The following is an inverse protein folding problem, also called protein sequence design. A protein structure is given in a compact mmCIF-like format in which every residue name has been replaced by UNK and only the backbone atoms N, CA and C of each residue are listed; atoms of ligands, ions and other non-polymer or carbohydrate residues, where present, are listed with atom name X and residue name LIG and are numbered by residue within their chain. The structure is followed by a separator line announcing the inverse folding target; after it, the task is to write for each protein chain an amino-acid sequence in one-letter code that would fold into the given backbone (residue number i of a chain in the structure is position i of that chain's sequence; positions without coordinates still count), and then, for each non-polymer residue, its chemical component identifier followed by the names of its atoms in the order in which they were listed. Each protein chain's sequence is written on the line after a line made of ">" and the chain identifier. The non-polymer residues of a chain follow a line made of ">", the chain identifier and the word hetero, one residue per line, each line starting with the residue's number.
data_IF_777006142639
#
_entry.id   IF_777006142639
#
_cell.length_a   1.000
_cell.length_b   1.000
_cell.length_c   1.000
_cell.angle_alpha   90.00
_cell.angle_beta   90.00
_cell.angle_gamma   90.00
#
_symmetry.space_group_name_H-M   'P 1'
#
loop_
_entity.id
_entity.type
_entity.pdbx_description
1 polymer ?
#
# COMPACT_ATOMS: atom_id res chain seq x y z
N UNK A 1 -0.50 9.27 -17.94
CA UNK A 1 -1.07 8.80 -16.43
C UNK A 1 -0.01 7.69 -16.09
N UNK A 2 0.46 8.63 -14.95
CA UNK A 2 1.53 7.64 -13.98
C UNK A 2 1.21 6.88 -12.86
N UNK A 3 0.00 7.27 -12.43
CA UNK A 3 -0.92 6.26 -11.21
C UNK A 3 -1.02 4.74 -11.34
N UNK A 4 -1.08 4.08 -10.67
CA UNK A 4 -1.68 2.75 -10.95
C UNK A 4 -3.09 2.18 -10.86
N UNK A 5 -3.58 1.61 -12.32
CA UNK A 5 -4.49 1.44 -12.64
C UNK A 5 -5.21 -0.34 -12.66
N UNK A 6 -6.35 -0.29 -12.82
CA UNK A 6 -6.71 -1.97 -13.12
C UNK A 6 -5.70 -2.36 -13.72
N UNK A 7 -5.36 -3.82 -14.32
CA UNK A 7 -4.68 -4.64 -15.67
C UNK A 7 -3.34 -3.99 -15.58
N UNK A 8 -2.58 -3.09 -14.83
CA UNK A 8 -1.23 -2.74 -14.69
C UNK A 8 -0.59 -4.03 -13.85
N UNK A 9 1.22 -4.36 -14.33
CA UNK A 9 1.58 -5.11 -13.96
C UNK A 9 2.64 -4.31 -12.79
N UNK A 10 2.81 -5.09 -11.69
CA UNK A 10 3.98 -4.81 -10.87
C UNK A 10 4.42 -5.98 -10.44
N UNK A 11 5.94 -5.54 -10.06
CA UNK A 11 7.19 -5.75 -10.11
C UNK A 11 7.17 -5.55 -8.46
N UNK A 12 7.01 -6.80 -7.55
CA UNK A 12 6.78 -6.51 -5.59
C UNK A 12 8.03 -7.40 -5.49
N UNK A 13 8.93 -7.03 -4.40
CA UNK A 13 9.79 -7.70 -4.06
C UNK A 13 9.16 -9.13 -3.33
N UNK A 14 9.64 -9.66 -2.97
CA UNK A 14 9.82 -10.86 -2.07
C UNK A 14 9.76 -10.27 -0.70
N UNK A 15 8.88 -10.43 0.38
CA UNK A 15 8.99 -10.70 1.83
C UNK A 15 10.96 -10.92 1.84
N UNK A 16 10.95 -10.22 2.89
CA UNK A 16 12.68 -10.45 3.15
C UNK A 16 12.40 -10.13 4.98
N UNK A 17 13.37 -10.48 5.70
CA UNK A 17 14.04 -9.66 7.01
C UNK A 17 13.80 -8.16 7.15
N UNK A 18 14.52 -7.74 5.75
CA UNK A 18 14.50 -6.08 5.76
C UNK A 18 13.16 -5.13 6.00
N UNK A 19 11.97 -6.35 5.47
CA UNK A 19 10.60 -6.15 5.21
C UNK A 19 10.16 -5.49 6.37
N UNK A 20 10.45 -5.93 7.38
CA UNK A 20 9.91 -5.81 8.99
C UNK A 20 10.21 -4.64 9.20
N UNK A 21 11.47 -3.84 8.76
CA UNK A 21 11.61 -2.24 8.93
C UNK A 21 10.93 -1.30 8.22
N UNK A 22 9.85 -1.67 7.25
CA UNK A 22 9.03 -1.12 6.74
C UNK A 22 7.32 -1.45 7.55
N UNK A 23 7.07 -2.59 8.20
CA UNK A 23 5.91 -2.88 9.16
C UNK A 23 5.50 -1.75 10.09
N UNK A 24 4.29 -1.42 9.07
CA UNK A 24 3.14 -0.50 10.19
C UNK A 24 1.96 -1.39 10.41
N UNK A 25 1.52 -0.71 11.87
CA UNK A 25 0.29 -1.21 12.49
C UNK A 25 -0.87 0.01 12.42
N UNK A 26 -2.17 -0.50 11.12
CA UNK A 26 -3.16 0.18 11.01
C UNK A 26 -4.26 -0.14 12.25
N UNK A 27 -5.03 0.67 12.99
CA UNK A 27 -5.50 0.61 13.56
C UNK A 27 -7.03 1.59 13.33
N UNK A 28 -7.89 0.54 13.33
CA UNK A 28 -9.37 1.55 12.81
C UNK A 28 -10.55 0.87 13.63
N UNK A 29 -11.56 2.02 13.56
CA UNK A 29 -13.12 1.08 13.96
C UNK A 29 -13.97 0.75 13.03
N UNK A 30 -14.47 -0.34 13.25
CA UNK A 30 -15.83 -1.10 12.45
C UNK A 30 -16.40 -1.94 13.20
N UNK A 31 -17.74 -1.90 13.24
CA UNK A 31 -18.86 -2.44 14.20
C UNK A 31 -18.69 -2.27 15.54
N UNK A 32 -18.44 -1.09 15.98
CA UNK A 32 -17.89 -0.62 17.43
C UNK A 32 -17.03 -1.36 18.05
N UNK A 33 -15.98 -1.99 17.29
CA UNK A 33 -15.11 -2.71 17.61
C UNK A 33 -13.62 -1.73 17.03
N UNK A 34 -12.65 -1.84 17.72
CA UNK A 34 -11.30 -1.29 17.61
C UNK A 34 -10.47 -2.76 16.91
N UNK A 35 -10.79 -2.66 15.52
CA UNK A 35 -9.72 -3.55 15.24
C UNK A 35 -8.00 -2.96 14.88
N UNK A 36 -7.31 -3.96 14.16
CA UNK A 36 -5.71 -3.59 14.15
C UNK A 36 -5.81 -4.76 12.92
N UNK A 37 -4.41 -4.17 12.09
CA UNK A 37 -3.58 -5.11 11.15
C UNK A 37 -2.62 -4.58 11.08
N UNK A 38 -1.35 -5.57 10.25
CA UNK A 38 -0.10 -5.51 10.51
C UNK A 38 -0.02 -4.84 8.74
N UNK A 39 0.66 -3.90 8.72
CA UNK A 39 0.91 -3.74 6.76
C UNK A 39 2.46 -3.34 6.91
N UNK A 40 3.10 -3.80 5.92
CA UNK A 40 3.87 -3.68 4.81
C UNK A 40 3.92 -2.59 3.71
N UNK A 41 4.87 -1.17 3.96
CA UNK A 41 4.81 -0.49 3.18
C UNK A 41 6.06 -1.36 2.31
N UNK A 42 6.05 -1.34 0.81
CA UNK A 42 6.94 -2.05 -0.25
C UNK A 42 7.07 -1.11 -1.65
N UNK A 43 8.42 -1.04 -2.33
CA UNK A 43 8.31 -0.56 -3.27
C UNK A 43 7.98 -1.45 -4.07
N UNK A 44 6.97 -0.90 -4.97
CA UNK A 44 6.98 -1.73 -6.21
C UNK A 44 7.41 -1.23 -7.04
N UNK A 45 7.96 -1.69 -8.61
CA UNK A 45 7.96 -1.17 -9.83
C UNK A 45 6.30 -1.37 -10.99
N UNK A 46 5.92 -0.77 -10.87
CA UNK A 46 4.96 -0.41 -12.05
C UNK A 46 5.35 -0.76 -13.89
N UNK A 47 5.80 -1.87 -14.21
CA UNK A 47 5.99 -2.84 -15.10
C UNK A 47 5.01 -1.93 -16.37
N UNK A 48 3.88 -2.29 -16.52
CA UNK A 48 3.16 -1.82 -17.57
C UNK A 48 3.35 -0.20 -17.85
N UNK A 49 3.56 1.00 -16.87
CA UNK A 49 4.09 1.74 -16.89
C UNK A 49 5.42 2.68 -17.18
N UNK A 50 6.39 1.69 -17.75
CA UNK A 50 7.55 2.04 -17.58
C UNK A 50 8.43 2.24 -16.60
N UNK A 51 8.20 0.90 -15.67
CA UNK A 51 8.48 0.63 -14.39
C UNK A 51 8.88 2.05 -13.58
N UNK A 52 7.72 2.61 -13.56
CA UNK A 52 7.52 3.86 -12.60
C UNK A 52 7.41 3.18 -11.07
N UNK A 53 7.98 3.82 -10.13
CA UNK A 53 7.55 3.48 -8.62
C UNK A 53 6.29 3.60 -8.14
N UNK A 54 5.87 2.16 -7.56
CA UNK A 54 4.45 2.16 -7.14
C UNK A 54 4.46 1.87 -5.49
N UNK A 55 3.92 2.64 -4.80
CA UNK A 55 3.45 2.56 -3.55
C UNK A 55 2.79 1.16 -2.95
N UNK A 56 3.10 0.40 -2.56
CA UNK A 56 1.79 -0.98 -2.31
C UNK A 56 2.06 -1.18 -0.92
N UNK A 57 0.86 -1.48 -0.04
CA UNK A 57 0.56 -1.49 1.25
C UNK A 57 0.48 -2.97 1.01
N UNK A 58 0.70 -4.39 1.58
CA UNK A 58 0.35 -5.54 1.62
C UNK A 58 0.39 -5.88 3.55
N UNK A 59 -0.68 -6.03 3.52
CA UNK A 59 -0.94 -7.01 4.97
C UNK A 59 -0.29 -7.94 5.63
N UNK A 60 0.18 -8.31 6.40
CA UNK A 60 0.78 -9.80 6.68
C UNK A 60 0.79 -10.92 6.18
N UNK A 61 -0.82 -11.49 6.26
CA UNK A 61 -0.69 -12.62 6.00
C UNK A 61 -0.92 -13.13 4.24
N UNK A 62 -0.87 -11.87 3.32
CA UNK A 62 -0.79 -11.86 1.75
C UNK A 62 0.40 -11.29 1.74
N UNK A 63 1.55 -11.19 2.98
CA UNK A 63 3.19 -10.46 1.89
C UNK A 63 3.88 -12.07 2.81
N UNK A 64 3.81 -12.17 3.66
CA UNK A 64 4.95 -13.37 5.11
C UNK A 64 4.18 -14.28 4.93
N UNK A 65 3.17 -14.22 4.91
CA UNK A 65 2.73 -16.33 5.49
C UNK A 65 2.10 -16.73 3.98
N UNK A 66 3.28 -17.60 3.63
CA UNK A 66 3.48 -18.17 2.15
C UNK A 66 2.15 -19.72 2.70
N UNK A 67 2.23 -19.99 3.40
CA UNK A 67 1.00 -21.04 4.11
C UNK A 67 -0.48 -20.42 3.72
N UNK A 68 -0.71 -19.34 4.25
CA UNK A 68 -2.04 -18.69 3.96
C UNK A 68 -2.87 -18.47 2.32
N UNK A 69 -4.30 -19.04 2.27
CA UNK A 69 -4.50 -18.88 0.72
C UNK A 69 -4.44 -17.41 0.29
N UNK A 70 -4.30 -16.29 0.89
CA UNK A 70 -4.12 -14.82 0.45
C UNK A 70 -2.99 -14.80 0.21
N UNK A 71 -1.94 -15.64 0.13
CA UNK A 71 -1.09 -15.43 0.34
C UNK A 71 -0.44 -14.59 -1.24
N UNK A 72 0.37 -13.83 -1.56
CA UNK A 72 0.49 -12.84 -2.98
C UNK A 72 0.78 -13.93 -4.24
N UNK A 73 1.76 -14.94 -3.81
CA UNK A 73 1.90 -16.12 -4.77
C UNK A 73 0.83 -16.70 -5.01
N UNK A 74 -0.52 -16.61 -4.51
CA UNK A 74 -1.80 -17.75 -5.25
C UNK A 74 -2.61 -16.99 -5.71
N UNK A 75 -2.24 -15.63 -6.15
CA UNK A 75 -3.20 -14.80 -6.63
C UNK A 75 -2.78 -14.95 -8.22
N UNK A 76 -4.19 -14.80 -8.66
CA UNK A 76 -4.65 -15.42 -10.41
C UNK A 76 -3.34 -14.62 -11.18
N UNK A 77 -2.34 -15.83 -11.66
CA UNK A 77 -1.23 -14.98 -12.67
C UNK A 77 0.08 -14.52 -11.95
N UNK A 78 -0.05 -14.78 -10.72
CA UNK A 78 1.40 -14.66 -10.32
C UNK A 78 2.66 -15.20 -10.20
N UNK A 79 3.27 -14.66 -10.23
CA UNK A 79 4.39 -15.95 -10.75
C UNK A 79 5.54 -14.66 -10.28
N UNK A 80 6.76 -15.71 -10.35
CA UNK A 80 7.68 -15.08 -9.35
C UNK A 80 9.31 -15.03 -10.41
N UNK A 81 9.91 -13.71 -10.56
CA UNK A 81 11.01 -13.75 -11.70
C UNK A 81 12.16 -12.45 -10.70
N UNK A 82 13.25 -12.73 -11.15
CA UNK A 82 14.14 -11.52 -11.47
C UNK A 82 14.99 -11.94 -10.16
N UNK A 83 16.35 -11.43 -9.99
CA UNK A 83 17.37 -11.23 -9.33
C UNK A 83 16.87 -11.63 -7.99
N UNK A 84 16.25 -10.82 -6.91
CA UNK A 84 15.41 -10.92 -5.57
C UNK A 84 14.12 -11.56 -5.75
N UNK A 85 13.99 -12.53 -6.04
CA UNK A 85 12.68 -13.36 -5.95
C UNK A 85 10.98 -12.23 -5.57
N UNK A 86 11.53 -11.48 -6.92
CA UNK A 86 9.75 -10.47 -6.88
C UNK A 86 8.70 -11.13 -7.42
N UNK A 87 7.44 -11.13 -7.03
CA UNK A 87 6.49 -11.14 -7.76
C UNK A 87 5.79 -10.16 -8.24
N UNK A 88 5.58 -10.92 -9.74
CA UNK A 88 4.57 -10.22 -11.00
C UNK A 88 3.52 -10.62 -10.59
N UNK A 89 2.48 -9.69 -10.35
CA UNK A 89 1.28 -9.42 -10.33
C UNK A 89 0.39 -8.75 -11.05
N UNK A 90 -0.88 -8.82 -11.90
CA UNK A 90 -1.63 -8.31 -12.34
C UNK A 90 -2.44 -7.16 -11.57
N UNK A 91 -2.74 -5.96 -11.26
CA UNK A 91 -3.29 -4.77 -10.23
C UNK A 91 -5.09 -5.76 -10.92
N UNK A 92 -5.28 -6.62 -10.17
CA UNK A 92 -6.74 -7.09 -10.01
C UNK A 92 -7.87 -6.38 -9.10
N UNK A 93 -9.21 -6.67 -8.76
CA UNK A 93 -9.85 -6.26 -7.95
C UNK A 93 -9.94 -6.80 -6.50
N UNK A 94 -9.23 -7.99 -6.35
CA UNK A 94 -8.42 -8.11 -5.19
C UNK A 94 -7.40 -6.95 -4.47
N UNK A 95 -6.89 -6.19 -5.19
CA UNK A 95 -6.64 -5.09 -4.73
C UNK A 95 -7.67 -3.99 -4.86
N UNK A 96 -7.05 -2.85 -3.34
CA UNK A 96 -8.00 -1.69 -3.49
C UNK A 96 -6.73 -0.35 -3.51
N UNK A 97 -7.05 0.94 -3.69
CA UNK A 97 -6.42 1.70 -3.08
C UNK A 97 -6.77 3.40 -2.51
N UNK A 98 -5.88 3.80 -1.99
CA UNK A 98 -6.07 4.89 -2.24
C UNK A 98 -5.34 5.79 -2.89
N UNK A 99 -6.01 7.29 -2.51
CA UNK A 99 -5.46 8.62 -3.66
C UNK A 99 -5.80 10.06 -2.49
N UNK A 100 -4.46 11.20 -3.20
CA UNK A 100 -4.78 12.10 -2.64
C UNK A 100 -5.60 12.83 -3.04
N UNK A 101 -6.46 12.93 -4.15
CA UNK A 101 -8.24 13.33 -4.62
C UNK A 101 -8.76 12.77 -5.43
N UNK A 102 -9.28 13.38 -6.23
CA UNK A 102 -10.53 12.63 -7.18
C UNK A 102 -9.79 12.41 -8.68
N UNK A 103 -8.49 13.33 -8.69
CA UNK A 103 -8.04 13.57 -9.94
C UNK A 103 -7.18 12.12 -10.06
N UNK A 104 -6.67 11.06 -8.74
CA UNK A 104 -5.84 10.24 -8.76
C UNK A 104 -4.96 10.29 -8.49
N UNK A 105 -4.28 11.61 -8.12
CA UNK A 105 -2.85 12.18 -7.39
C UNK A 105 -2.06 11.66 -6.29
N UNK A 106 -1.38 10.93 -6.36
CA UNK A 106 -0.32 10.08 -5.11
C UNK A 106 -1.03 8.80 -5.04
N UNK A 107 -1.91 8.32 -5.95
CA UNK A 107 -2.28 7.18 -5.72
C UNK A 107 -1.11 6.03 -5.57
N UNK A 108 -1.58 5.17 -4.41
CA UNK A 108 -1.43 3.92 -3.79
C UNK A 108 -2.09 2.72 -3.77
N UNK A 109 -1.26 1.35 -3.65
CA UNK A 109 -1.90 0.31 -3.89
C UNK A 109 -1.97 -0.63 -2.48
N UNK A 110 -3.31 -0.97 -2.34
CA UNK A 110 -3.51 -1.73 -0.89
C UNK A 110 -3.78 -3.16 -1.57
N UNK A 111 -2.64 -4.66 -1.04
CA UNK A 111 -3.72 -6.19 -0.86
C UNK A 111 -3.86 -6.26 0.53
N UNK A 112 -5.02 -6.28 1.20
CA UNK A 112 -5.58 -6.85 2.13
C UNK A 112 -6.97 -7.59 1.98
N UNK A 113 -7.33 -8.28 3.50
CA UNK A 113 -8.49 -8.41 3.52
C UNK A 113 -9.91 -7.39 3.58
N UNK A 114 -10.36 -7.66 2.40
CA UNK A 114 -11.84 -6.73 1.75
C UNK A 114 -12.98 -6.70 3.13
N UNK A 115 -12.39 -7.53 4.11
CA UNK A 115 -13.86 -7.27 4.76
C UNK A 115 -13.01 -6.33 6.09
N UNK A 116 -11.70 -5.99 6.10
CA UNK A 116 -11.32 -4.66 6.67
C UNK A 116 -12.15 -3.55 5.75
N UNK A 117 -12.05 -2.53 6.38
CA UNK A 117 -12.93 -1.02 6.31
C UNK A 117 -11.75 0.03 6.89
N UNK A 118 -10.78 0.09 6.70
CA UNK A 118 -10.25 1.41 7.21
C UNK A 118 -9.79 2.13 6.55
N UNK A 119 -10.39 3.48 6.72
CA UNK A 119 -10.41 4.75 5.64
C UNK A 119 -8.97 4.88 5.47
N UNK A 120 -8.22 5.42 4.16
CA UNK A 120 -7.84 5.48 3.53
C UNK A 120 -6.16 6.87 4.33
N UNK A 121 -6.62 7.69 4.97
CA UNK A 121 -5.90 8.24 5.94
C UNK A 121 -5.31 7.98 6.59
N UNK A 122 -5.72 6.30 7.21
CA UNK A 122 -4.47 5.94 8.34
C UNK A 122 -3.82 6.02 7.78
N UNK A 123 -3.62 4.59 6.92
CA UNK A 123 -2.22 4.37 6.16
C UNK A 123 -1.14 5.82 6.20
N UNK A 124 -1.86 6.51 5.61
CA UNK A 124 -0.94 8.06 5.65
C UNK A 124 -0.36 8.01 6.38
N UNK A 125 -1.45 8.54 8.11
CA UNK A 125 -0.75 9.62 8.94
C UNK A 125 -0.08 8.17 9.63
N UNK A 126 -0.16 7.01 10.00
CA UNK A 126 0.74 6.28 10.41
C UNK A 126 1.88 6.00 9.98
N UNK A 127 1.87 5.85 8.44
CA UNK A 127 3.33 5.94 7.64
C UNK A 127 4.18 7.85 8.06
N UNK A 128 3.50 8.32 8.17
CA UNK A 128 4.19 9.52 8.31
C UNK A 128 4.45 9.80 9.93
N UNK A 129 4.21 9.09 10.70
CA UNK A 129 3.95 9.20 12.47
C UNK A 129 5.03 8.07 12.36
N UNK A 130 4.98 6.81 11.57
CA UNK A 130 5.62 5.70 11.88
C UNK A 130 7.25 5.93 12.10
N UNK A 131 8.04 7.15 11.27
CA UNK A 131 9.27 7.63 11.04
C UNK A 131 9.91 6.77 10.05
N UNK A 132 11.15 7.42 9.35
CA UNK A 132 12.53 7.51 9.09
C UNK A 132 13.02 6.90 8.10
N UNK A 133 12.44 5.46 7.64
CA UNK A 133 12.48 4.92 6.28
C UNK A 133 12.69 5.33 5.12
N UNK A 134 13.78 5.09 4.01
CA UNK A 134 13.30 6.36 3.21
C UNK A 134 12.10 6.19 2.11
N UNK A 135 11.75 4.69 2.33
CA UNK A 135 10.16 4.40 1.91
C UNK A 135 8.83 5.44 2.35
N UNK A 136 9.23 5.96 3.46
CA UNK A 136 8.38 6.73 4.28
C UNK A 136 8.73 7.89 3.77
N UNK A 137 9.71 8.52 3.31
CA UNK A 137 10.47 9.83 3.37
C UNK A 137 10.08 9.82 1.96
N UNK A 138 9.92 8.72 0.83
CA UNK A 138 9.37 9.20 -0.71
C UNK A 138 8.45 8.95 -0.55
N UNK A 139 7.48 8.38 0.31
CA UNK A 139 6.10 8.52 0.74
C UNK A 139 5.58 10.40 1.11
N UNK A 140 6.26 10.92 1.52
CA UNK A 140 5.87 11.81 2.52
C UNK A 140 6.38 13.46 1.19
N UNK A 141 7.91 12.78 0.16
CA UNK A 141 7.88 13.66 -0.58
C UNK A 141 6.82 13.75 -1.83
N UNK A 142 6.37 13.06 -2.21
CA UNK A 142 5.18 12.11 -2.84
C UNK A 142 3.99 12.90 -3.00
N UNK A 143 4.02 13.55 -1.51
CA UNK A 143 2.55 14.57 -0.88
C UNK A 143 2.97 15.66 -1.34
N UNK A 144 3.85 15.97 -0.85
CA UNK A 144 4.25 17.92 -0.92
C UNK A 144 5.09 17.58 0.00
N UNK A 145 6.82 18.41 -0.20
CA UNK A 145 7.61 17.91 0.59
C UNK A 145 7.32 19.56 1.71
N UNK A 146 7.04 18.85 3.16
CA UNK A 146 6.70 20.29 4.08
C UNK A 146 7.19 19.47 5.08
N UNK A 147 6.83 20.34 6.81
CA UNK A 147 6.89 19.47 7.61
C UNK A 147 6.25 18.38 8.35
N UNK A 148 6.47 17.11 8.55
CA UNK A 148 5.21 16.00 8.83
C UNK A 148 4.20 16.57 9.41
N UNK A 149 4.34 17.48 10.72
CA UNK A 149 2.70 17.64 11.19
C UNK A 149 1.86 18.63 9.69
N UNK A 150 2.63 19.17 9.24
CA UNK A 150 1.90 19.85 7.76
C UNK A 150 1.16 19.14 7.23
N UNK A 151 1.79 17.73 7.05
CA UNK A 151 1.42 16.88 6.06
C UNK A 151 0.12 16.18 6.35
N UNK A 152 0.24 15.61 8.09
CA UNK A 152 -0.58 15.35 8.60
C UNK A 152 -2.04 16.37 9.13
N UNK A 153 -2.00 17.57 8.93
CA UNK A 153 -2.93 18.56 8.71
C UNK A 153 -3.38 18.44 7.55
N UNK A 154 -2.57 18.34 6.30
CA UNK A 154 -3.13 19.01 4.95
C UNK A 154 -3.90 17.54 4.72
N UNK A 155 -3.51 16.19 5.04
CA UNK A 155 -4.59 15.15 4.51
C UNK A 155 -5.77 15.51 6.04
N UNK A 156 -6.24 16.05 6.61
CA UNK A 156 -7.10 16.21 7.45
C UNK A 156 -8.39 17.09 6.94
N UNK A 157 -8.23 17.58 5.40
CA UNK A 157 -9.88 18.09 5.03
C UNK A 157 -10.37 17.44 4.13
N UNK A 158 -9.97 16.75 3.27
CA UNK A 158 -10.10 15.60 1.89
C UNK A 158 -9.81 14.15 1.89
N UNK A 159 -9.25 13.62 2.71
CA UNK A 159 -8.64 12.49 3.25
C UNK A 159 -10.00 11.59 4.32
N UNK A 160 -10.25 12.38 5.12
CA UNK A 160 -10.51 12.07 6.67
C UNK A 160 -12.16 11.53 6.25
N UNK A 161 -12.58 9.91 6.68
CA UNK A 161 -13.71 9.36 6.53
C UNK A 161 -13.87 8.68 5.41
N UNK A 162 -12.94 8.93 4.04
CA UNK A 162 -12.78 8.34 2.81
C UNK A 162 -12.00 6.56 2.80
N UNK A 163 -13.11 5.96 2.40
CA UNK A 163 -12.45 4.22 2.29
C UNK A 163 -11.57 4.29 1.00
N UNK A 164 -10.95 3.43 1.18
CA UNK A 164 -10.33 2.42 0.09
C UNK A 164 -10.88 2.24 -1.01
N UNK A 165 -10.85 2.35 -2.45
CA UNK A 165 -11.44 2.55 -3.51
C UNK A 165 -10.90 1.12 -4.04
N UNK A 166 -12.15 0.31 -4.74
CA UNK A 166 -11.98 -1.30 -5.31
C UNK A 166 -11.22 -0.68 -6.91
N UNK A 167 -10.40 -1.67 -7.64
CA UNK A 167 -9.89 -1.20 -8.42
C UNK A 167 -11.06 -1.30 -10.10
#
# INVERSE_FOLDING_TARGET
>A
MSYPTKGDVLVIPAYSSESEQNAIEIQWSQSFRTRTARYYLVHAQNQSKGGVDALIYIQDRFYKDSNSNDYIGKLPGARMEGIKDSWIVSISDRFQYGQKNKNGDGRWVCLHDRDNKPYQHRFMVVTIQGKLSDAAKNLARSFGAGDIADQVMKLGNSFIGDYLHTF
#
